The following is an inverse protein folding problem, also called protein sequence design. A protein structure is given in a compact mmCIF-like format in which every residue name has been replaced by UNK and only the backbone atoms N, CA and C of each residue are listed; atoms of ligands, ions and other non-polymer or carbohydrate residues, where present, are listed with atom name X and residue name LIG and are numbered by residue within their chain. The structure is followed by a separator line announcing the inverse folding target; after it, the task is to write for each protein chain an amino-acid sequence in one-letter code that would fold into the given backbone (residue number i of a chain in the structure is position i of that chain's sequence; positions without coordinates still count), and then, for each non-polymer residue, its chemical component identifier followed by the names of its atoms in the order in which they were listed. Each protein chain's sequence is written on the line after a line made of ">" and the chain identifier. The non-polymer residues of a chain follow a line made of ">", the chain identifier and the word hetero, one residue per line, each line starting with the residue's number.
data_IF_226834122498
#
_entry.id   IF_226834122498
#
_cell.length_a   1.000
_cell.length_b   1.000
_cell.length_c   1.000
_cell.angle_alpha   90.00
_cell.angle_beta   90.00
_cell.angle_gamma   90.00
#
_symmetry.space_group_name_H-M   'P 1'
#
loop_
_entity.id
_entity.type
_entity.pdbx_description
1 polymer ?
#
# COMPACT_ATOMS: atom_id res chain seq x y z
N UNK A 1 15.73 -2.69 1.68
CA UNK A 1 15.40 -1.69 1.83
C UNK A 1 14.69 -1.60 0.03
N UNK A 2 13.51 -1.23 0.63
CA UNK A 2 12.76 -0.99 -0.89
C UNK A 2 12.78 -0.41 -2.10
N UNK A 3 12.97 -0.98 -3.14
CA UNK A 3 12.88 -0.01 -4.30
C UNK A 3 11.94 1.20 -4.57
N UNK A 4 12.12 2.28 -5.10
CA UNK A 4 10.76 2.80 -5.28
C UNK A 4 9.99 2.60 -6.27
N UNK A 5 8.68 2.05 -6.71
CA UNK A 5 8.21 1.80 -8.16
C UNK A 5 6.44 2.65 -7.81
N UNK A 6 6.16 2.32 -8.72
CA UNK A 6 4.58 2.16 -8.69
C UNK A 6 3.91 1.88 -7.46
N UNK A 7 2.67 3.14 -7.03
CA UNK A 7 1.86 1.97 -6.03
C UNK A 7 1.09 1.22 -6.67
N UNK A 8 0.72 1.11 -7.76
CA UNK A 8 -0.02 0.02 -8.89
C UNK A 8 0.51 -1.17 -8.93
N UNK A 9 1.83 -0.72 -9.02
CA UNK A 9 3.05 -2.22 -9.13
C UNK A 9 2.86 -3.17 -7.47
N UNK A 10 3.15 -2.46 -6.67
CA UNK A 10 2.99 -3.09 -5.25
C UNK A 10 1.30 -3.76 -5.15
N UNK A 11 0.67 -2.93 -5.38
CA UNK A 11 -0.96 -3.44 -5.11
C UNK A 11 -1.13 -4.85 -6.17
N UNK A 12 -0.50 -4.93 -7.13
CA UNK A 12 -0.24 -5.91 -8.02
C UNK A 12 0.11 -7.49 -7.71
N UNK A 13 0.89 -7.14 -6.21
CA UNK A 13 2.07 -7.98 -6.01
C UNK A 13 1.73 -7.87 -4.40
N UNK A 14 0.67 -7.67 -3.65
CA UNK A 14 0.34 -7.34 -2.54
C UNK A 14 1.00 -9.09 -1.53
N UNK A 15 0.84 -10.12 -2.04
CA UNK A 15 1.13 -11.32 -1.42
C UNK A 15 2.67 -11.75 -1.91
N UNK A 16 3.41 -10.79 -2.42
CA UNK A 16 4.90 -11.02 -2.72
C UNK A 16 5.47 -10.54 -1.48
N UNK A 17 5.29 -9.74 -0.85
CA UNK A 17 5.52 -8.87 0.66
C UNK A 17 5.66 -9.68 1.53
N UNK A 18 6.43 -9.51 2.64
CA UNK A 18 6.27 -9.66 4.00
C UNK A 18 5.39 -9.11 4.75
N UNK A 19 4.24 -9.61 5.68
CA UNK A 19 3.31 -8.83 6.24
C UNK A 19 2.98 -7.98 7.06
N UNK A 20 4.15 -8.35 7.97
CA UNK A 20 4.73 -7.20 8.83
C UNK A 20 5.28 -5.91 8.55
N UNK A 21 5.80 -5.91 6.86
CA UNK A 21 5.71 -4.74 6.02
C UNK A 21 4.98 -3.56 5.68
N UNK A 22 5.11 -2.08 5.52
CA UNK A 22 4.34 -1.35 5.71
C UNK A 22 4.68 -0.85 4.00
N UNK A 23 3.39 -0.17 3.24
CA UNK A 23 3.61 0.55 2.06
C UNK A 23 3.73 2.01 2.57
N UNK A 24 4.63 2.45 1.94
CA UNK A 24 4.77 4.03 2.45
C UNK A 24 4.76 4.90 0.50
N UNK A 25 3.60 5.97 0.99
CA UNK A 25 3.91 5.98 -1.20
C UNK A 25 3.55 7.72 -0.56
N UNK A 26 4.14 8.59 -2.03
CA UNK A 26 3.93 9.92 -1.91
C UNK A 26 2.61 10.47 -2.10
N UNK A 27 2.22 11.74 -1.26
CA UNK A 27 1.36 12.33 -1.85
C UNK A 27 1.41 13.59 -2.95
N UNK A 28 -0.11 13.70 -3.49
CA UNK A 28 -1.17 12.45 -3.43
C UNK A 28 -1.01 11.62 -3.77
N UNK A 29 -2.10 11.01 -2.96
CA UNK A 29 -1.97 9.65 -3.36
C UNK A 29 -2.94 8.43 -4.97
N UNK A 30 -1.89 8.48 -5.42
CA UNK A 30 -2.71 7.55 -6.41
C UNK A 30 -1.62 6.53 -7.48
N UNK A 31 -2.45 5.97 -8.01
CA UNK A 31 -1.86 4.14 -8.35
C UNK A 31 -0.27 4.54 -9.38
N UNK A 32 -0.03 5.92 -9.68
CA UNK A 32 1.18 6.23 -10.45
C UNK A 32 1.85 6.54 -9.21
N UNK A 33 1.58 7.56 -8.10
CA UNK A 33 2.42 7.68 -6.50
C UNK A 33 3.15 6.90 -6.65
N UNK A 34 4.33 7.61 -6.31
CA UNK A 34 5.89 6.86 -5.84
C UNK A 34 5.63 5.90 -4.62
N UNK A 35 5.56 4.85 -4.53
CA UNK A 35 6.12 3.80 -3.23
C UNK A 35 6.82 3.20 -3.09
N UNK A 36 7.32 2.41 -1.68
CA UNK A 36 7.95 1.75 -1.42
C UNK A 36 7.71 0.85 -0.07
N UNK A 37 7.79 -0.40 -0.19
CA UNK A 37 7.87 -1.70 0.55
C UNK A 37 8.63 -1.52 1.59
N UNK A 38 8.38 -1.19 3.29
CA UNK A 38 10.01 -1.36 3.96
C UNK A 38 9.22 -1.38 5.40
N UNK A 39 9.71 -2.26 5.90
CA UNK A 39 9.34 -2.56 7.47
C UNK A 39 10.16 -1.28 8.53
N UNK A 40 8.71 -0.87 9.46
CA UNK A 40 8.57 0.21 9.95
C UNK A 40 9.92 -0.07 10.77
N UNK A 41 10.78 1.31 10.98
CA UNK A 41 11.77 1.05 12.54
C UNK A 41 11.47 0.63 13.80
N UNK A 42 10.39 1.07 14.30
CA UNK A 42 9.36 0.62 15.38
C UNK A 42 7.62 0.31 15.47
N UNK A 43 6.98 0.13 16.14
CA UNK A 43 5.17 0.06 15.60
C UNK A 43 4.99 1.21 15.86
N UNK A 44 5.48 1.73 15.06
CA UNK A 44 4.81 3.54 14.85
C UNK A 44 4.95 4.06 13.17
N UNK A 45 3.73 5.15 12.89
CA UNK A 45 3.69 5.31 11.74
C UNK A 45 4.85 6.18 11.10
N UNK A 46 5.60 5.99 11.64
CA UNK A 46 7.30 7.20 11.54
C UNK A 46 7.67 6.64 10.49
N UNK A 47 7.93 7.00 8.90
CA UNK A 47 8.56 6.34 7.44
C UNK A 47 10.29 5.87 7.98
N UNK A 48 10.60 4.97 7.69
CA UNK A 48 11.84 4.62 7.65
C UNK A 48 12.66 5.55 7.05
N UNK A 49 14.04 5.81 7.66
CA UNK A 49 14.47 7.01 6.90
C UNK A 49 14.77 7.10 5.50
N UNK A 50 14.94 5.99 4.43
CA UNK A 50 14.79 5.86 3.36
C UNK A 50 13.61 6.30 2.80
N UNK A 51 12.23 5.79 2.91
CA UNK A 51 11.02 6.34 2.91
C UNK A 51 10.75 8.06 2.98
N UNK A 52 11.44 8.71 4.28
CA UNK A 52 11.58 9.78 4.66
C UNK A 52 12.11 10.60 4.11
N UNK A 53 13.14 9.91 3.52
CA UNK A 53 14.05 11.05 2.40
C UNK A 53 13.66 10.95 1.08
N UNK A 54 12.70 10.09 0.82
CA UNK A 54 11.71 9.84 -0.73
C UNK A 54 10.79 10.92 -0.59
N UNK A 55 10.16 11.43 0.23
CA UNK A 55 9.18 12.25 0.84
C UNK A 55 7.65 11.28 0.83
N UNK A 56 7.83 10.02 1.05
CA UNK A 56 7.42 9.30 1.47
C UNK A 56 6.43 8.82 2.64
N UNK A 57 5.03 8.86 2.98
CA UNK A 57 4.08 8.70 3.89
C UNK A 57 3.90 7.84 4.03
N UNK A 58 3.20 7.40 5.40
CA UNK A 58 2.83 6.24 6.11
C UNK A 58 1.67 6.28 5.31
N UNK A 59 0.77 4.63 4.33
CA UNK A 59 0.04 4.48 3.34
C UNK A 59 -0.72 3.52 4.61
N UNK A 60 -0.54 2.03 4.14
CA UNK A 60 -1.12 1.03 5.06
C UNK A 60 0.02 -0.04 5.31
N UNK A 61 -0.60 -0.65 6.14
CA UNK A 61 0.38 -2.13 6.46
C UNK A 61 -0.05 -3.18 4.94
N UNK A 62 1.20 -4.10 5.12
CA UNK A 62 0.78 -5.15 3.85
C UNK A 62 -0.70 -5.96 4.73
N UNK A 63 -0.24 -6.82 5.66
CA UNK A 63 -1.37 -7.32 5.86
C UNK A 63 -2.85 -7.14 5.92
N UNK A 64 -3.13 -5.61 6.35
CA UNK A 64 -4.28 -4.92 6.40
C UNK A 64 -4.82 -4.84 4.47
N UNK A 65 -3.83 -4.57 4.13
CA UNK A 65 -3.82 -4.28 2.35
C UNK A 65 -4.64 -5.43 1.77
N UNK A 66 -3.71 -6.94 1.89
CA UNK A 66 -4.10 -7.91 1.46
C UNK A 66 -5.48 -8.25 2.24
N UNK A 67 -6.00 -8.51 3.63
CA UNK A 67 -6.79 -9.13 4.16
C UNK A 67 -8.52 -8.21 3.68
N UNK A 68 -7.74 -6.65 3.59
CA UNK A 68 -9.49 -5.52 2.62
C UNK A 68 -9.41 -6.29 0.89
N UNK A 69 -8.33 -6.13 0.86
CA UNK A 69 -8.64 -6.25 -0.98
C UNK A 69 -9.68 -7.49 -1.31
N UNK A 70 -8.80 -8.63 -0.34
CA UNK A 70 -9.05 -9.62 -0.88
C UNK A 70 -10.80 -10.18 -0.44
N UNK A 71 -10.92 -9.33 0.67
CA UNK A 71 -12.22 -9.67 1.30
C UNK A 71 -13.02 -8.82 0.43
N UNK A 72 -12.87 -7.68 0.40
CA UNK A 72 -13.19 -6.85 -0.88
C UNK A 72 -13.61 -7.72 -2.57
N UNK A 73 -12.43 -8.28 -2.52
CA UNK A 73 -12.82 -9.18 -4.38
C UNK A 73 -13.88 -10.12 -4.23
N UNK A 74 -13.61 -11.23 -3.14
CA UNK A 74 -14.72 -11.73 -2.43
C UNK A 74 -15.73 -11.63 -2.36
N UNK A 75 -16.34 -9.99 -2.06
CA UNK A 75 -17.88 -9.51 -2.13
C UNK A 75 -18.45 -9.61 -3.74
N UNK A 76 -17.27 -8.92 -4.52
CA UNK A 76 -18.07 -8.69 -5.67
C UNK A 76 -18.13 -9.86 -6.31
N UNK A 77 -19.48 -10.03 -7.19
CA UNK A 77 -19.51 -10.93 -8.56
C UNK A 77 -18.72 -10.94 -9.41
N UNK A 78 -17.94 -10.28 -9.82
CA UNK A 78 -17.01 -9.84 -11.24
C UNK A 78 -15.71 -10.05 -10.48
N UNK A 79 -14.82 -9.95 -10.75
CA UNK A 79 -13.36 -9.52 -10.83
C UNK A 79 -12.97 -8.49 -11.31
N UNK A 80 -12.51 -7.68 -10.01
CA UNK A 80 -12.15 -6.09 -10.54
C UNK A 80 -11.04 -6.16 -11.28
N UNK A 81 -10.68 -5.08 -11.83
CA UNK A 81 -9.34 -4.29 -12.17
C UNK A 81 -8.09 -4.10 -11.29
N UNK A 82 -6.76 -3.94 -11.20
CA UNK A 82 -6.21 -3.99 -10.67
C UNK A 82 -6.07 -2.70 -10.52
N UNK A 83 -6.56 -2.01 -11.61
CA UNK A 83 -6.76 -0.46 -10.81
C UNK A 83 -8.09 0.19 -10.27
N UNK A 84 -8.99 -0.77 -9.97
CA UNK A 84 -10.03 -0.39 -9.53
C UNK A 84 -9.58 -1.08 -8.14
N UNK A 85 -9.53 -2.04 -8.01
CA UNK A 85 -8.69 -2.32 -6.61
C UNK A 85 -7.41 -1.80 -5.54
N UNK A 86 -6.41 -0.59 -6.95
CA UNK A 86 -5.60 0.07 -6.33
C UNK A 86 -6.52 1.70 -5.62
N UNK A 87 -7.38 1.99 -6.33
CA UNK A 87 -8.42 2.91 -5.90
C UNK A 87 -9.25 2.84 -5.08
N UNK A 88 -9.47 1.59 -5.02
CA UNK A 88 -10.72 0.84 -3.21
C UNK A 88 -9.79 1.05 -2.35
N UNK A 89 -8.08 0.37 -2.13
CA UNK A 89 -7.81 0.40 -1.25
C UNK A 89 -6.63 2.30 -0.87
N UNK A 90 -6.66 2.69 -1.64
CA UNK A 90 -6.29 4.31 -1.56
C UNK A 90 -7.55 5.01 -1.24
N UNK A 91 -9.01 4.55 -1.54
CA UNK A 91 -10.15 5.53 -0.81
C UNK A 91 -10.01 4.68 0.98
N UNK A 92 -9.97 3.59 1.42
CA UNK A 92 -9.73 2.86 2.45
C UNK A 92 -9.33 3.31 3.44
N UNK A 93 -7.62 3.75 3.18
CA UNK A 93 -6.36 3.89 3.70
C UNK A 93 -7.00 5.92 4.21
N UNK A 94 -7.74 6.18 2.96
CA UNK A 94 -8.23 7.40 3.53
C UNK A 94 -8.96 8.03 4.34
N UNK A 95 -9.73 7.27 4.82
CA UNK A 95 -11.29 7.51 5.39
C UNK A 95 -10.87 6.39 6.66
N UNK A 96 -10.03 5.05 6.64
CA UNK A 96 -11.09 4.14 7.99
C UNK A 96 -9.36 3.38 8.12
N UNK A 97 -8.11 3.96 8.07
CA UNK A 97 -7.13 3.65 8.27
C UNK A 97 -6.68 4.14 9.33
#
# INVERSE_FOLDING_TARGET
>A
MGKIIKLLDIVGRLSDFDEDDTIYVAEPWTEDSNAMVATAPDDSTVPPKAAAKAGLTYFIEIFIAIEFTEAWVASLKEKPSLSAICQRLIEYATNDA
#
